data_IF_510229399146
#
_entry.id   IF_510229399146
#
_cell.length_a   1.000
_cell.length_b   1.000
_cell.length_c   1.000
_cell.angle_alpha   90.00
_cell.angle_beta   90.00
_cell.angle_gamma   90.00
#
_symmetry.space_group_name_H-M   'P 1'
#
loop_
_entity.id
_entity.type
_entity.pdbx_description
1 polymer ?
#
# COMPACT_ATOMS: atom_id res chain seq x y z
N UNK A 1 -15.71 13.57 3.43
CA UNK A 1 -14.26 12.72 4.29
C UNK A 1 -13.81 12.57 3.26
N UNK A 2 -12.10 12.45 2.20
CA UNK A 2 -11.87 12.07 1.44
C UNK A 2 -10.94 11.27 1.89
N UNK A 3 -11.10 9.91 1.43
CA UNK A 3 -9.99 8.80 1.71
C UNK A 3 -9.15 8.45 0.63
N UNK A 4 -7.71 8.43 0.70
CA UNK A 4 -6.87 8.49 -0.80
C UNK A 4 -6.33 7.46 -0.47
N UNK A 5 -5.33 6.72 -1.79
CA UNK A 5 -4.79 5.46 -1.53
C UNK A 5 -2.94 6.18 -2.05
N UNK A 6 -1.69 5.79 -1.43
CA UNK A 6 -0.66 6.12 -1.64
C UNK A 6 -0.12 4.41 -1.82
N UNK A 7 0.43 4.56 -3.16
CA UNK A 7 1.05 3.26 -3.72
C UNK A 7 2.68 3.79 -4.12
N UNK A 8 3.89 3.13 -3.89
CA UNK A 8 5.26 3.33 -5.09
C UNK A 8 4.85 2.85 -6.34
N UNK A 9 3.94 1.67 -6.66
CA UNK A 9 3.69 1.45 -7.72
C UNK A 9 2.24 1.05 -8.08
N UNK A 10 1.29 1.26 -9.33
CA UNK A 10 -0.02 0.48 -9.44
C UNK A 10 0.86 -0.28 -10.69
N UNK A 11 0.39 -1.14 -10.79
CA UNK A 11 0.87 -1.77 -11.90
C UNK A 11 -0.33 -3.42 -12.60
N UNK A 12 -0.15 -3.84 -13.96
CA UNK A 12 -1.20 -4.70 -14.23
C UNK A 12 -0.58 -5.89 -13.61
N UNK A 13 -1.82 -6.78 -13.13
CA UNK A 13 -1.28 -8.07 -12.48
C UNK A 13 -0.57 -8.24 -11.44
N UNK A 14 -0.08 -6.94 -10.78
CA UNK A 14 0.06 -6.66 -9.34
C UNK A 14 -0.84 -7.03 -8.15
N UNK A 15 -0.77 -7.68 -7.24
CA UNK A 15 -1.53 -8.08 -6.12
C UNK A 15 -2.08 -7.08 -5.11
N UNK A 16 -0.94 -6.18 -4.70
CA UNK A 16 -1.04 -4.58 -4.18
C UNK A 16 -1.99 -3.48 -5.02
N UNK A 17 -1.33 -3.97 -6.27
CA UNK A 17 -2.24 -3.30 -7.17
C UNK A 17 -3.73 -3.04 -7.16
N UNK A 18 -3.89 -4.62 -7.27
CA UNK A 18 -5.78 -5.08 -7.35
C UNK A 18 -5.81 -4.94 -6.19
N UNK A 19 -5.55 -4.92 -5.08
CA UNK A 19 -6.05 -5.09 -3.18
C UNK A 19 -6.46 -3.48 -3.30
N UNK A 20 -5.60 -2.34 -3.54
CA UNK A 20 -6.04 -0.77 -3.75
C UNK A 20 -6.87 -0.45 -4.44
N UNK A 21 -6.94 -1.34 -5.83
CA UNK A 21 -8.70 -1.13 -6.38
C UNK A 21 -9.55 -1.26 -6.13
N UNK A 22 -9.62 -2.48 -5.67
CA UNK A 22 -10.38 -3.17 -4.57
C UNK A 22 -11.20 -2.79 -3.39
N UNK A 23 -10.21 -2.18 -2.52
CA UNK A 23 -10.52 -1.27 -1.49
C UNK A 23 -11.05 0.26 -2.23
N UNK A 24 -10.20 0.53 -3.22
CA UNK A 24 -11.51 2.31 -3.62
C UNK A 24 -12.12 1.86 -4.44
N UNK A 25 -13.09 0.60 -4.53
CA UNK A 25 -14.19 0.59 -4.68
C UNK A 25 -15.30 0.33 -3.52
N UNK A 26 -14.16 -0.30 -2.72
CA UNK A 26 -15.31 -0.15 -1.12
C UNK A 26 -15.13 0.91 -0.63
N UNK A 27 -14.71 1.77 -0.59
CA UNK A 27 -14.53 3.05 -0.19
C UNK A 27 -15.44 3.69 -1.06
N UNK A 28 -15.70 3.96 -2.37
CA UNK A 28 -16.67 4.58 -2.86
C UNK A 28 -18.00 3.79 -2.38
N UNK A 29 -18.29 2.78 -2.84
CA UNK A 29 -19.71 2.09 -1.62
C UNK A 29 -20.15 2.72 -0.42
N UNK A 30 -19.12 2.70 0.34
CA UNK A 30 -19.35 3.38 1.69
C UNK A 30 -19.66 5.03 1.61
N UNK A 31 -19.29 5.73 0.20
CA UNK A 31 -19.81 6.87 0.36
C UNK A 31 -18.67 7.80 0.58
N UNK A 32 -17.47 7.42 0.35
CA UNK A 32 -16.24 8.51 0.54
C UNK A 32 -15.60 9.09 -1.01
N UNK A 33 -15.65 9.99 -1.18
CA UNK A 33 -14.61 10.45 -2.40
C UNK A 33 -13.19 9.72 -1.86
N UNK A 34 -12.80 9.20 -3.14
CA UNK A 34 -11.60 8.49 -3.47
C UNK A 34 -10.97 8.52 -4.42
N UNK A 35 -9.09 8.17 -4.23
CA UNK A 35 -8.35 8.02 -5.89
C UNK A 35 -6.86 7.05 -4.99
N UNK A 36 -6.67 7.04 -5.89
CA UNK A 36 -4.98 5.93 -5.85
C UNK A 36 -4.36 7.44 -6.38
N UNK A 37 -3.12 7.73 -6.07
CA UNK A 37 -2.22 7.90 -6.09
C UNK A 37 -0.74 7.54 -5.68
N UNK A 38 0.18 7.48 -7.54
CA UNK A 38 1.31 7.13 -6.60
C UNK A 38 2.30 7.36 -7.71
N UNK A 39 3.59 6.91 -7.35
CA UNK A 39 4.95 7.10 -7.84
C UNK A 39 5.16 6.82 -9.02
N UNK A 40 5.13 5.17 -9.29
CA UNK A 40 5.05 4.78 -10.99
C UNK A 40 3.59 4.09 -11.14
N UNK A 41 3.60 4.25 -12.74
CA UNK A 41 1.76 3.97 -12.77
C UNK A 41 2.40 3.07 -14.28
N UNK A 42 1.66 1.77 -14.36
CA UNK A 42 1.98 1.39 -15.41
C UNK A 42 1.11 1.61 -16.37
N UNK A 43 2.08 1.84 -17.76
CA UNK A 43 0.87 2.42 -18.58
C UNK A 43 -0.01 1.81 -19.56
N UNK A 44 0.19 0.58 -19.31
CA UNK A 44 -1.15 -1.09 -19.46
C UNK A 44 -2.26 -0.37 -18.88
N UNK A 45 -2.27 0.22 -17.63
CA UNK A 45 -3.76 0.29 -16.96
C UNK A 45 -4.50 1.36 -17.54
N UNK A 46 -5.95 1.03 -17.53
CA UNK A 46 -7.19 1.65 -17.81
C UNK A 46 -6.88 3.07 -17.03
N UNK A 47 -6.94 4.29 -18.26
CA UNK A 47 -7.06 5.71 -17.84
C UNK A 47 -8.24 6.28 -16.83
N UNK A 48 -7.04 6.83 -16.10
CA UNK A 48 -8.43 7.21 -14.56
C UNK A 48 -8.09 5.73 -13.31
N UNK A 49 -7.33 5.09 -13.65
CA UNK A 49 -7.30 4.05 -12.49
C UNK A 49 -6.14 4.76 -11.05
N UNK A 50 -5.35 4.84 -11.72
CA UNK A 50 -4.83 5.95 -10.61
C UNK A 50 -3.96 7.38 -10.72
N UNK A 51 -3.56 8.17 -10.07
CA UNK A 51 -3.07 9.45 -10.97
C UNK A 51 -1.60 9.89 -10.33
N UNK A 52 -0.79 10.38 -10.77
CA UNK A 52 0.60 10.21 -10.39
C UNK A 52 0.64 11.10 -8.64
N UNK A 53 1.47 10.81 -7.85
CA UNK A 53 1.50 11.44 -6.70
C UNK A 53 1.63 12.79 -6.11
N UNK A 54 2.57 13.29 -7.23
CA UNK A 54 2.21 15.08 -6.82
C UNK A 54 0.68 15.55 -7.73
N UNK A 55 0.29 14.75 -8.40
CA UNK A 55 -1.40 15.33 -8.53
C UNK A 55 -2.31 15.41 -7.35
N UNK A 56 -1.76 14.41 -6.31
CA UNK A 56 -2.05 14.74 -4.96
C UNK A 56 -3.16 16.08 -4.44
N UNK A 57 -4.30 16.33 -4.00
CA UNK A 57 -5.04 17.43 -3.55
C UNK A 57 -4.34 17.37 -1.93
N UNK A 58 -4.42 19.11 -1.73
CA UNK A 58 -3.63 19.03 -0.38
C UNK A 58 -4.85 18.81 0.49
N UNK A 59 -4.34 17.84 1.74
CA UNK A 59 -5.32 17.06 2.61
C UNK A 59 -5.84 18.01 3.93
N UNK A 60 -6.49 17.59 4.61
CA UNK A 60 -7.18 18.28 5.41
C UNK A 60 -7.24 17.54 7.07
N UNK A 61 -7.38 18.01 7.91
CA UNK A 61 -7.10 16.74 9.17
C UNK A 61 -8.54 15.92 9.32
N UNK A 62 -9.47 16.71 8.76
CA UNK A 62 -11.14 15.49 8.61
C UNK A 62 -10.86 14.42 7.15
N UNK A 63 -9.64 14.32 6.87
CA UNK A 63 -9.13 13.15 5.21
C UNK A 63 -8.37 12.19 5.96
N UNK A 64 -8.16 11.37 5.83
CA UNK A 64 -7.06 10.03 5.72
C UNK A 64 -6.47 9.89 4.20
N UNK A 65 -5.57 9.05 4.68
CA UNK A 65 -4.73 8.09 3.55
C UNK A 65 -4.50 7.02 4.17
N UNK A 66 -4.22 5.85 3.19
CA UNK A 66 -3.88 4.50 3.37
C UNK A 66 -2.56 4.55 2.40
N UNK A 67 -1.80 3.97 3.12
CA UNK A 67 -0.58 4.30 2.52
C UNK A 67 0.09 2.41 2.47
N UNK A 68 0.13 1.91 0.85
CA UNK A 68 0.08 0.43 0.76
C UNK A 68 1.61 0.40 0.79
N UNK A 69 2.35 -0.38 2.08
CA UNK A 69 3.50 -0.39 1.90
C UNK A 69 3.74 -1.80 1.68
N UNK A 70 4.49 -1.94 0.70
CA UNK A 70 5.41 -3.26 0.01
C UNK A 70 6.40 -3.15 -0.50
N UNK A 71 7.50 -2.33 -0.61
CA UNK A 71 8.81 -1.78 -1.18
C UNK A 71 9.44 -0.63 -0.71
N UNK A 72 10.46 -0.31 -1.15
CA UNK A 72 10.92 0.85 -0.81
C UNK A 72 10.58 1.84 -1.39
N UNK A 73 10.33 3.51 -1.10
CA UNK A 73 9.68 4.37 -1.87
C UNK A 73 10.02 5.19 -0.89
N UNK A 74 10.43 6.94 -0.92
CA UNK A 74 10.56 8.30 -0.91
C UNK A 74 8.83 8.39 0.07
N UNK A 75 7.50 7.95 -0.68
CA UNK A 75 6.37 8.16 0.33
C UNK A 75 6.96 7.83 1.88
N UNK A 76 7.49 6.80 1.95
CA UNK A 76 7.29 6.29 3.75
C UNK A 76 8.01 7.17 4.34
N UNK A 77 8.91 7.93 3.74
CA UNK A 77 9.13 9.32 4.38
C UNK A 77 8.85 10.78 4.18
N UNK A 78 7.71 10.80 3.62
CA UNK A 78 7.05 12.51 3.41
C UNK A 78 5.63 11.77 4.32
N UNK A 79 5.26 10.70 4.43
CA UNK A 79 3.82 10.35 5.19
C UNK A 79 3.43 10.89 6.30
N UNK A 80 4.58 11.13 7.51
CA UNK A 80 4.49 11.82 8.21
C UNK A 80 4.37 13.33 8.59
N UNK A 81 4.80 13.81 7.28
CA UNK A 81 4.43 14.98 7.03
C UNK A 81 2.30 15.33 6.37
N UNK A 82 2.10 15.21 5.99
CA UNK A 82 0.69 14.66 6.15
C UNK A 82 0.07 15.79 6.77
N UNK A 83 -0.75 16.48 6.83
CA UNK A 83 -1.69 16.74 7.76
C UNK A 83 -3.40 16.24 7.82
N UNK A 84 -3.68 14.92 8.02
CA UNK A 84 -4.45 14.12 7.76
C UNK A 84 -4.06 12.65 8.54
N UNK A 85 -5.06 11.75 8.83
CA UNK A 85 -5.26 10.71 9.36
C UNK A 85 -4.43 9.47 8.47
N UNK A 86 -3.58 9.09 9.10
CA UNK A 86 -2.79 8.17 8.04
C UNK A 86 -2.60 6.97 8.77
N UNK A 87 -3.29 5.79 7.90
CA UNK A 87 -3.04 4.64 7.97
C UNK A 87 -2.33 3.68 7.10
N UNK A 88 -1.61 2.55 7.54
CA UNK A 88 -0.64 1.39 6.64
C UNK A 88 -1.54 0.31 6.28
N UNK A 89 -1.42 -0.16 5.45
CA UNK A 89 -1.79 -1.57 4.60
C UNK A 89 -0.16 -1.81 4.42
N UNK A 90 -0.10 -2.81 5.38
CA UNK A 90 1.54 -3.71 5.48
C UNK A 90 1.52 -4.83 4.48
N UNK A 91 2.00 -5.03 3.39
CA UNK A 91 1.69 -6.19 1.97
C UNK A 91 2.88 -6.95 2.69
N UNK A 92 3.60 -6.86 3.83
CA UNK A 92 5.06 -7.09 4.15
C UNK A 92 6.14 -6.67 3.22
N UNK A 93 7.23 -6.67 3.39
CA UNK A 93 8.80 -6.60 2.67
C UNK A 93 9.84 -7.87 3.08
N UNK A 94 9.69 -8.20 1.83
CA UNK A 94 10.52 -9.71 1.88
C UNK A 94 12.19 -9.26 2.12
N UNK A 95 12.47 -10.10 2.93
CA UNK A 95 14.35 -9.66 3.57
C UNK A 95 15.31 -9.58 2.53
N UNK A 96 15.64 -8.42 2.64
CA UNK A 96 16.80 -7.90 1.72
C UNK A 96 17.92 -9.25 1.22
N UNK A 97 17.84 -9.95 2.10
CA UNK A 97 19.12 -10.97 2.08
C UNK A 97 18.76 -12.32 1.41
N UNK A 98 17.70 -12.68 1.00
CA UNK A 98 17.38 -13.14 -0.83
C UNK A 98 17.26 -13.04 -1.49
N UNK A 99 17.74 -11.50 -1.86
CA UNK A 99 18.20 -11.17 -2.97
C UNK A 99 20.16 -10.75 -3.21
N UNK A 100 20.56 -10.76 -2.02
CA UNK A 100 21.99 -10.49 -2.26
C UNK A 100 22.54 -11.31 -3.15
N UNK A 101 22.67 -12.93 -3.33
CA UNK A 101 22.97 -13.62 -4.67
C UNK A 101 23.00 -12.78 -5.78
N UNK A 102 21.62 -12.56 -6.11
CA UNK A 102 20.83 -12.96 -7.41
C UNK A 102 20.62 -10.97 -8.09
N UNK A 103 20.49 -9.80 -6.73
CA UNK A 103 20.10 -8.90 -7.26
C UNK A 103 20.42 -7.60 -6.73
N UNK A 104 21.68 -6.66 -6.30
CA UNK A 104 21.82 -5.70 -5.11
C UNK A 104 21.10 -4.35 -5.80
N UNK A 105 20.46 -4.08 -6.94
CA UNK A 105 19.25 -3.20 -6.58
C UNK A 105 18.05 -3.54 -6.39
N UNK A 106 17.57 -4.85 -5.98
CA UNK A 106 16.91 -5.42 -5.36
C UNK A 106 16.82 -5.48 -3.64
N UNK A 107 18.12 -5.62 -3.66
CA UNK A 107 18.45 -5.70 -2.36
C UNK A 107 18.28 -4.36 -1.35
N UNK A 108 19.17 -3.27 -2.12
CA UNK A 108 18.93 -1.69 -1.81
C UNK A 108 17.63 -1.71 -1.52
N UNK A 109 16.66 -1.57 -2.40
CA UNK A 109 15.56 -1.52 -2.35
C UNK A 109 14.71 -2.00 -1.14
N UNK A 110 14.80 -2.98 -0.95
CA UNK A 110 14.03 -3.96 0.05
C UNK A 110 14.59 -3.21 1.61
N UNK A 111 16.09 -3.57 1.40
CA UNK A 111 16.70 -2.24 2.37
C UNK A 111 15.87 -1.09 2.93
N UNK A 112 15.67 -0.55 1.75
CA UNK A 112 15.16 1.14 2.32
C UNK A 112 13.63 1.10 2.45
N UNK A 113 13.10 -0.22 1.90
CA UNK A 113 11.42 -0.27 2.46
C UNK A 113 11.35 -0.59 3.71
N UNK A 114 12.54 -1.60 4.18
CA UNK A 114 12.33 -1.95 5.80
C UNK A 114 12.90 -0.83 6.92
N UNK A 115 13.57 0.01 6.12
CA UNK A 115 14.14 1.63 7.19
C UNK A 115 12.68 2.40 6.85
N UNK A 116 12.15 2.46 5.68
CA UNK A 116 10.53 3.49 6.01
C UNK A 116 9.63 3.00 6.44
N UNK A 117 9.62 1.21 6.59
CA UNK A 117 8.45 0.85 7.75
C UNK A 117 9.16 1.03 9.23
N UNK A 118 10.38 0.70 9.23
CA UNK A 118 10.81 1.73 10.93
C UNK A 118 10.95 2.77 11.31
N UNK A 119 11.02 3.59 9.82
CA UNK A 119 10.38 5.42 10.15
C UNK A 119 8.93 5.57 10.61
N UNK A 120 8.08 4.50 9.73
CA UNK A 120 6.93 5.08 10.05
C UNK A 120 6.43 4.66 11.50
N UNK A 121 7.15 3.55 12.48
CA UNK A 121 6.57 3.20 13.23
C UNK A 121 6.20 4.59 14.77
N UNK A 122 5.13 4.34 15.58
CA UNK A 122 5.18 5.86 15.78
C UNK A 122 4.31 6.86 15.57
N UNK A 123 4.33 7.14 13.68
CA UNK A 123 4.01 8.25 13.27
C UNK A 123 2.61 7.63 12.32
N UNK A 124 1.92 6.69 13.08
CA UNK A 124 0.42 6.59 12.15
C UNK A 124 -0.30 6.47 12.81
N UNK A 125 -1.80 6.41 12.55
CA UNK A 125 -2.94 6.53 13.87
C UNK A 125 -3.24 5.15 13.54
N UNK A 126 -3.28 3.97 12.75
CA UNK A 126 -3.47 2.82 12.64
C UNK A 126 -3.06 1.86 11.68
N UNK A 127 -3.09 0.73 11.54
CA UNK A 127 -2.49 -0.08 10.79
C UNK A 127 -3.09 -1.24 10.22
N UNK A 128 -3.14 -2.11 8.95
CA UNK A 128 -3.89 -2.98 7.86
C UNK A 128 -2.34 -4.10 7.90
N UNK A 129 -3.08 -5.45 8.31
CA UNK A 129 -1.95 -6.21 8.00
C UNK A 129 -2.24 -7.59 7.35
N UNK A 130 -1.86 -7.93 6.07
CA UNK A 130 -2.54 -9.06 5.12
C UNK A 130 -2.62 -10.13 6.12
N UNK A 131 -1.68 -10.23 7.09
CA UNK A 131 -1.81 -11.67 7.86
C UNK A 131 -1.16 -11.28 9.36
N UNK A 132 -1.39 -12.38 10.42
CA UNK A 132 -1.15 -12.54 12.02
C UNK A 132 0.61 -12.05 11.57
N UNK A 133 1.14 -12.74 10.95
CA UNK A 133 2.83 -13.23 10.39
C UNK A 133 3.37 -11.49 10.43
N UNK A 134 2.33 -10.48 9.35
CA UNK A 134 2.66 -9.15 9.19
C UNK A 134 2.49 -8.35 9.89
N UNK A 135 1.30 -8.41 10.85
CA UNK A 135 0.91 -7.90 12.07
C UNK A 135 2.15 -8.03 13.32
N UNK A 136 2.81 -9.07 13.30
CA UNK A 136 3.90 -9.12 14.75
C UNK A 136 5.19 -8.92 13.98
N UNK A 137 5.31 -8.71 13.05
CA UNK A 137 6.49 -7.74 12.08
C UNK A 137 6.18 -6.54 12.19
N UNK A 138 5.15 -5.72 12.03
CA UNK A 138 5.16 -4.68 12.37
C UNK A 138 5.24 -4.05 14.00
N UNK A 139 4.61 -5.01 14.82
CA UNK A 139 4.96 -4.81 16.62
C UNK A 139 6.38 -4.73 16.80
N UNK A 140 6.91 -6.30 16.15
CA UNK A 140 8.53 -6.60 15.94
C UNK A 140 9.18 -4.66 16.00
N UNK A 141 8.83 -4.19 14.71
CA UNK A 141 9.41 -2.60 14.38
C UNK A 141 9.02 -1.63 15.09
N UNK A 142 7.96 -1.87 16.33
CA UNK A 142 7.62 -0.76 17.28
C UNK A 142 6.18 0.14 16.59
N UNK A 143 5.77 -0.83 16.02
CA UNK A 143 3.92 -0.08 16.08
C UNK A 143 3.09 -0.42 17.01
N UNK A 144 3.04 0.91 17.69
CA UNK A 144 2.06 0.57 18.26
C UNK A 144 0.45 0.97 18.98
N UNK A 145 0.31 1.59 17.35
CA UNK A 145 -1.20 1.72 17.29
C UNK A 145 -1.92 0.38 16.84
N UNK A 146 -3.34 0.66 16.73
CA UNK A 146 -4.09 -0.25 16.17
C UNK A 146 -3.93 -1.19 14.86
N UNK A 147 -3.46 -2.19 14.92
CA UNK A 147 -3.90 -2.65 14.03
C UNK A 147 -4.55 -4.49 13.59
N UNK A 148 -5.16 -4.21 12.73
CA UNK A 148 -6.14 -4.96 12.43
C UNK A 148 -5.74 -5.88 11.52
N UNK A 149 -6.11 -7.19 11.20
CA UNK A 149 -5.75 -8.41 10.21
C UNK A 149 -6.58 -8.07 9.08
N UNK A 150 -6.53 -8.08 8.08
CA UNK A 150 -6.98 -7.64 6.37
C UNK A 150 -6.29 -8.15 5.44
N UNK A 151 -6.29 -9.76 5.26
CA UNK A 151 -5.96 -10.45 4.00
C UNK A 151 -6.51 -9.49 2.63
N UNK A 152 -5.38 -9.59 1.06
CA UNK A 152 -6.02 -8.88 0.21
C UNK A 152 -6.71 -9.50 -0.27
N UNK A 153 -7.55 -8.73 -0.89
CA UNK A 153 -9.10 -8.77 -1.34
C UNK A 153 -8.89 -9.30 -2.92
N UNK A 154 -9.65 -10.79 -2.99
CA UNK A 154 -9.23 -11.45 -4.01
C UNK A 154 -10.79 -11.44 -4.75
N UNK A 155 -10.95 -10.74 -6.18
CA UNK A 155 -12.01 -11.30 -6.62
C UNK A 155 -12.26 -12.22 -7.42
N UNK A 156 -12.49 -13.52 -6.08
CA UNK A 156 -12.60 -15.06 -6.57
C UNK A 156 -13.77 -15.06 -7.91
N UNK A 157 -14.80 -14.03 -8.00
CA UNK A 157 -15.40 -14.79 -8.86
C UNK A 157 -15.33 -14.02 -10.47
N UNK A 158 -14.28 -13.13 -10.51
CA UNK A 158 -13.30 -13.19 -11.75
C UNK A 158 -12.34 -14.24 -11.93
N UNK A 159 -11.97 -14.93 -11.36
CA UNK A 159 -11.36 -16.65 -11.19
C UNK A 159 -12.26 -17.57 -11.85
N UNK A 160 -13.14 -17.68 -11.20
CA UNK A 160 -14.09 -18.49 -11.83
C UNK A 160 -14.88 -18.40 -13.02
N UNK A 161 -15.10 -17.88 -13.51
CA UNK A 161 -15.17 -17.21 -15.12
C UNK A 161 -14.34 -17.23 -16.07
N UNK A 162 -13.02 -17.90 -15.66
CA UNK A 162 -11.80 -17.96 -16.73
C UNK A 162 -12.05 -19.45 -17.21
N UNK A 163 -12.17 -19.92 -18.58
CA UNK A 163 -11.70 -21.22 -18.64
C UNK A 163 -10.69 -21.83 -18.38
N UNK A 164 -10.91 -23.13 -17.47
CA UNK A 164 -9.58 -23.87 -17.18
C UNK A 164 -8.42 -23.95 -18.82
N UNK A 165 -7.21 -23.71 -18.03
CA UNK A 165 -6.29 -24.13 -19.12
C UNK A 165 -6.57 -25.56 -19.68
N UNK A 166 -6.67 -25.59 -21.22
CA UNK A 166 -6.76 -26.89 -21.85
C UNK A 166 -5.35 -27.64 -21.98
#
# INVERSE_FOLDING_TARGET
MRVFQLLPTVAMGDAVSNDAIAVGKVLRDMGYETGIFAENIDKRLPSGTARHVSRMPRLSQSDAVLYHLSTGSDLSFTLDKLRCRKGVIYHNITPSYFFRPYNGEIEELLDYGRKGAAHLAGKVDFCLADSQYNKSELRDLGYNCDIAVRPILIPFAEYAQRPAFA
#
